data_IF_227877677047
#
_entry.id   IF_227877677047
#
_cell.length_a   1.000
_cell.length_b   1.000
_cell.length_c   1.000
_cell.angle_alpha   90.00
_cell.angle_beta   90.00
_cell.angle_gamma   90.00
#
_symmetry.space_group_name_H-M   'P 1'
#
loop_
_entity.id
_entity.type
_entity.pdbx_description
1 polymer ?
#
# COMPACT_ATOMS: atom_id res chain seq x y z
N UNK A 1 13.79 -45.69 76.08
CA UNK A 1 14.27 -45.87 77.42
C UNK A 1 14.76 -44.20 78.02
N UNK A 2 14.15 -44.47 79.11
CA UNK A 2 13.64 -43.20 79.79
C UNK A 2 14.99 -42.58 80.90
N UNK A 3 15.96 -42.29 80.58
CA UNK A 3 16.37 -41.28 82.04
C UNK A 3 15.78 -40.45 82.09
N UNK A 4 15.48 -40.00 83.20
CA UNK A 4 14.84 -38.91 84.27
C UNK A 4 15.97 -38.46 85.04
N UNK A 5 16.38 -37.34 84.85
CA UNK A 5 17.04 -36.60 86.04
C UNK A 5 16.47 -35.58 86.49
N UNK A 6 16.01 -35.57 87.71
CA UNK A 6 15.08 -34.67 88.30
C UNK A 6 16.20 -33.73 89.17
N UNK A 7 16.95 -32.61 88.59
CA UNK A 7 17.41 -31.65 89.66
C UNK A 7 17.56 -30.76 88.45
N UNK A 8 16.63 -29.59 88.64
CA UNK A 8 16.83 -28.20 88.40
C UNK A 8 15.24 -27.50 87.35
N UNK A 9 14.13 -27.26 88.19
CA UNK A 9 13.29 -26.83 87.74
C UNK A 9 13.58 -25.56 86.93
N UNK A 10 13.22 -25.37 85.62
CA UNK A 10 12.93 -24.43 84.85
C UNK A 10 12.72 -25.23 83.12
N UNK A 11 11.35 -25.34 83.10
CA UNK A 11 10.86 -25.23 81.58
C UNK A 11 11.08 -24.06 81.26
N UNK A 12 12.30 -24.02 80.31
CA UNK A 12 12.31 -23.28 78.84
C UNK A 12 12.18 -24.26 78.10
N UNK A 13 10.53 -23.88 77.26
CA UNK A 13 10.49 -24.55 76.17
C UNK A 13 11.48 -23.95 74.96
N UNK A 14 12.22 -24.67 74.53
CA UNK A 14 12.45 -23.95 72.93
C UNK A 14 11.34 -23.82 71.97
N UNK A 15 10.58 -22.39 72.34
CA UNK A 15 9.83 -22.17 71.11
C UNK A 15 10.56 -22.23 69.85
N UNK A 16 10.73 -23.33 69.19
CA UNK A 16 11.24 -23.58 68.12
C UNK A 16 9.83 -23.53 67.11
N UNK A 17 9.31 -21.81 66.80
CA UNK A 17 8.79 -21.75 65.91
C UNK A 17 9.23 -21.93 64.66
N UNK A 18 8.63 -23.08 64.17
CA UNK A 18 8.75 -23.56 62.80
C UNK A 18 7.45 -22.48 62.23
N UNK A 19 8.17 -21.33 62.01
CA UNK A 19 7.48 -20.55 60.74
C UNK A 19 7.32 -21.09 59.74
N UNK A 20 6.32 -21.98 59.40
CA UNK A 20 6.15 -22.31 57.73
C UNK A 20 5.70 -20.61 57.10
N UNK A 21 6.80 -20.40 56.58
CA UNK A 21 6.18 -19.55 55.39
C UNK A 21 5.49 -19.79 54.73
N UNK A 22 4.19 -19.14 55.34
CA UNK A 22 2.97 -19.40 54.32
C UNK A 22 3.48 -18.07 53.10
N UNK A 23 2.84 -18.46 51.94
CA UNK A 23 3.49 -17.56 50.57
C UNK A 23 2.86 -16.02 50.56
N UNK A 24 2.38 -15.62 51.98
CA UNK A 24 1.81 -14.60 52.39
C UNK A 24 3.03 -13.42 52.97
N UNK A 25 4.15 -14.53 53.32
CA UNK A 25 5.79 -12.96 53.97
C UNK A 25 6.03 -12.27 53.02
N UNK A 26 6.22 -12.37 51.39
CA UNK A 26 6.87 -11.84 50.78
C UNK A 26 5.84 -10.80 50.45
N UNK A 27 6.55 -9.07 50.59
CA UNK A 27 5.66 -8.04 50.11
C UNK A 27 5.98 -7.45 48.73
N UNK A 28 5.00 -7.87 48.02
CA UNK A 28 5.16 -7.44 46.44
C UNK A 28 5.93 -6.37 46.18
N UNK A 29 5.23 -4.88 47.03
CA UNK A 29 6.25 -3.45 47.22
C UNK A 29 7.55 -3.17 47.48
N UNK A 30 7.99 -4.62 48.24
CA UNK A 30 8.98 -4.36 48.96
C UNK A 30 10.34 -4.70 47.83
N UNK A 31 9.83 -5.60 47.04
CA UNK A 31 10.70 -6.40 45.64
C UNK A 31 11.83 -5.49 45.36
N UNK A 32 12.71 -5.94 45.05
CA UNK A 32 13.44 -4.83 44.62
C UNK A 32 14.74 -5.82 42.89
N UNK A 33 14.27 -5.01 42.22
CA UNK A 33 15.35 -5.41 41.11
C UNK A 33 16.69 -4.81 40.40
N UNK A 34 17.00 -5.46 39.36
CA UNK A 34 18.44 -4.93 39.05
C UNK A 34 18.78 -5.70 37.82
N UNK A 35 19.88 -4.55 36.85
CA UNK A 35 20.24 -5.74 35.53
C UNK A 35 19.54 -5.18 34.33
N UNK A 36 20.09 -5.72 33.29
CA UNK A 36 19.95 -4.82 31.65
C UNK A 36 18.49 -5.46 31.22
N UNK A 37 17.85 -6.56 32.24
CA UNK A 37 16.35 -7.34 31.49
C UNK A 37 15.08 -6.43 32.21
N UNK A 38 15.34 -5.63 32.74
CA UNK A 38 14.17 -4.94 33.44
C UNK A 38 14.33 -3.43 32.89
N UNK A 39 15.34 -2.68 31.77
CA UNK A 39 15.93 -1.67 31.48
C UNK A 39 15.16 -1.46 29.38
N UNK A 40 16.15 -2.79 29.37
CA UNK A 40 15.89 -3.33 27.60
C UNK A 40 17.69 -3.35 27.50
N UNK A 41 17.96 -3.13 26.02
CA UNK A 41 19.18 -3.49 25.69
C UNK A 41 19.17 -3.75 24.04
N UNK A 42 19.92 -4.78 23.68
CA UNK A 42 20.17 -4.79 22.34
C UNK A 42 19.36 -6.37 21.70
N UNK A 43 18.62 -6.26 20.62
CA UNK A 43 18.35 -7.49 20.01
C UNK A 43 19.11 -8.80 20.20
N UNK A 44 19.17 -10.16 19.92
CA UNK A 44 19.93 -11.51 19.94
C UNK A 44 20.92 -11.38 21.26
N UNK A 45 20.75 -10.13 22.40
CA UNK A 45 21.85 -10.51 23.39
C UNK A 45 20.89 -10.52 24.19
N UNK A 46 21.58 -11.94 25.21
CA UNK A 46 20.96 -12.05 26.30
C UNK A 46 21.09 -11.11 27.70
N UNK A 47 19.38 -10.94 27.76
CA UNK A 47 19.13 -9.78 28.81
C UNK A 47 19.50 -10.78 30.24
N UNK A 48 19.71 -10.13 31.14
CA UNK A 48 19.89 -10.42 32.78
C UNK A 48 19.50 -9.73 32.96
N UNK A 49 18.54 -10.37 34.76
CA UNK A 49 18.77 -9.39 35.62
C UNK A 49 18.45 -10.06 36.96
N UNK A 50 18.93 -9.91 38.51
CA UNK A 50 18.78 -9.98 39.28
C UNK A 50 17.28 -9.41 40.17
N UNK A 51 16.19 -9.77 40.72
CA UNK A 51 15.10 -9.79 41.31
C UNK A 51 15.63 -10.45 42.93
N UNK A 52 15.32 -9.39 44.08
CA UNK A 52 15.55 -9.68 45.46
C UNK A 52 14.49 -9.15 46.61
N UNK A 53 13.30 -10.65 46.39
CA UNK A 53 12.81 -10.56 47.56
C UNK A 53 13.01 -10.43 48.77
N UNK A 54 11.91 -9.50 49.43
CA UNK A 54 11.71 -9.14 50.57
C UNK A 54 10.10 -9.09 51.43
N UNK A 55 10.87 -9.38 52.89
CA UNK A 55 9.57 -9.26 53.63
C UNK A 55 8.67 -7.99 53.75
N UNK A 56 7.48 -8.22 54.58
CA UNK A 56 6.79 -6.76 54.93
C UNK A 56 7.93 -5.65 55.83
N UNK A 57 8.87 -6.44 56.22
CA UNK A 57 10.09 -5.88 57.29
C UNK A 57 10.79 -5.01 56.79
N UNK A 58 10.93 -5.84 55.38
CA UNK A 58 11.80 -4.94 54.68
C UNK A 58 13.69 -6.27 54.61
N UNK A 59 12.94 -7.27 55.19
CA UNK A 59 14.03 -8.56 55.65
C UNK A 59 13.99 -9.08 54.21
N UNK A 60 15.43 -9.79 54.03
CA UNK A 60 15.31 -11.13 52.93
C UNK A 60 14.35 -12.19 53.38
N UNK A 61 13.52 -12.82 52.71
CA UNK A 61 12.60 -14.11 52.53
C UNK A 61 13.57 -15.02 52.67
N UNK A 62 13.82 -15.86 53.91
CA UNK A 62 14.27 -16.81 54.00
C UNK A 62 13.94 -17.85 54.37
N UNK A 63 13.89 -18.78 53.51
CA UNK A 63 13.05 -20.01 53.41
C UNK A 63 12.51 -20.66 51.80
N UNK A 64 12.28 -21.54 51.94
CA UNK A 64 12.03 -22.53 50.34
C UNK A 64 11.81 -21.59 49.42
N UNK A 65 12.36 -22.26 48.24
CA UNK A 65 12.43 -21.30 46.73
C UNK A 65 10.27 -21.26 46.53
N UNK A 66 10.60 -19.88 46.32
CA UNK A 66 9.11 -19.81 45.50
C UNK A 66 9.11 -20.09 44.13
N UNK A 67 7.73 -20.51 43.20
CA UNK A 67 7.43 -20.56 42.25
C UNK A 67 7.10 -19.06 41.50
N UNK A 68 8.45 -18.11 40.79
CA UNK A 68 7.80 -17.21 40.34
C UNK A 68 7.10 -17.44 38.90
N UNK A 69 6.63 -16.62 38.42
CA UNK A 69 6.02 -16.61 37.13
C UNK A 69 6.60 -15.01 36.44
N UNK A 70 7.56 -15.69 35.19
CA UNK A 70 7.67 -14.24 34.98
C UNK A 70 7.17 -14.20 32.97
N UNK A 71 6.27 -13.28 32.09
CA UNK A 71 5.94 -13.29 31.02
C UNK A 71 6.45 -12.42 30.09
N UNK A 72 7.21 -12.10 29.24
CA UNK A 72 7.50 -11.39 28.15
C UNK A 72 6.16 -10.92 27.01
N UNK A 73 5.45 -9.77 26.88
CA UNK A 73 4.77 -9.45 26.30
C UNK A 73 4.73 -8.62 25.22
N UNK A 74 4.85 -8.84 24.29
CA UNK A 74 4.99 -7.67 23.06
C UNK A 74 3.96 -7.21 22.86
N UNK A 75 4.26 -5.65 22.97
CA UNK A 75 3.46 -4.41 22.39
C UNK A 75 3.02 -4.02 21.40
N UNK A 76 4.14 -3.50 20.50
CA UNK A 76 4.05 -3.04 19.34
C UNK A 76 5.23 -2.90 18.37
N UNK A 77 5.45 -3.61 17.26
CA UNK A 77 6.45 -2.54 16.50
C UNK A 77 5.90 -1.36 16.20
N UNK A 78 6.91 -0.38 15.98
CA UNK A 78 6.49 1.08 15.05
C UNK A 78 5.91 0.59 13.24
N UNK A 79 6.94 -0.45 13.19
CA UNK A 79 6.68 -1.06 11.83
C UNK A 79 5.73 -2.28 11.28
N UNK A 80 4.90 -2.52 12.82
CA UNK A 80 3.43 -3.42 12.49
C UNK A 80 2.48 -3.73 13.37
N UNK A 81 1.28 -2.31 13.11
CA UNK A 81 0.76 -2.32 14.58
C UNK A 81 -0.66 -3.21 14.30
N UNK A 82 -0.37 -4.85 13.12
CA UNK A 82 -1.07 -5.43 14.21
C UNK A 82 -1.30 -6.56 15.28
N UNK A 83 -2.10 -6.30 16.10
CA UNK A 83 -2.14 -6.68 17.30
C UNK A 83 -1.79 -8.46 17.37
N UNK A 84 -0.44 -8.93 17.51
CA UNK A 84 -0.23 -10.24 18.03
C UNK A 84 0.85 -9.45 19.01
N UNK A 85 0.34 -10.05 20.41
CA UNK A 85 0.90 -10.06 21.77
C UNK A 85 1.56 -11.60 21.67
N UNK A 86 2.78 -11.13 21.32
CA UNK A 86 3.64 -12.38 21.20
C UNK A 86 4.33 -12.47 22.84
N UNK A 87 4.02 -13.55 23.06
CA UNK A 87 4.10 -13.95 24.85
C UNK A 87 5.66 -14.88 24.87
N UNK A 88 6.75 -14.61 25.20
CA UNK A 88 7.63 -15.12 25.29
C UNK A 88 8.24 -15.53 26.52
N UNK A 89 8.81 -16.69 26.82
CA UNK A 89 9.19 -17.37 28.13
C UNK A 89 10.89 -16.28 28.76
N UNK A 90 10.49 -16.23 30.10
CA UNK A 90 11.64 -15.93 30.72
C UNK A 90 12.11 -17.50 31.62
N UNK A 91 13.15 -17.20 31.49
CA UNK A 91 14.24 -18.46 32.38
C UNK A 91 14.21 -17.98 33.53
N UNK A 92 13.95 -18.28 34.80
CA UNK A 92 13.90 -18.01 36.04
C UNK A 92 14.88 -19.01 36.78
N UNK A 93 16.12 -18.35 36.72
CA UNK A 93 16.89 -19.38 38.10
C UNK A 93 17.06 -18.77 39.10
N UNK A 94 16.51 -19.79 40.37
CA UNK A 94 16.99 -19.12 41.84
C UNK A 94 18.46 -18.99 42.03
N UNK A 95 18.65 -17.99 42.77
CA UNK A 95 20.33 -18.58 42.95
C UNK A 95 20.18 -18.77 44.32
N UNK A 96 19.02 -18.23 45.27
CA UNK A 96 19.02 -18.70 46.56
C UNK A 96 17.23 -18.21 46.88
N UNK A 97 17.56 -18.59 48.37
CA UNK A 97 16.27 -18.27 48.44
C UNK A 97 15.31 -17.01 48.26
N UNK A 98 16.02 -16.01 48.08
CA UNK A 98 15.70 -14.72 48.42
C UNK A 98 15.86 -14.08 46.64
N UNK A 99 16.59 -14.59 46.08
CA UNK A 99 17.45 -14.15 44.92
C UNK A 99 16.96 -14.80 43.71
N UNK A 100 16.78 -14.66 42.66
CA UNK A 100 16.44 -14.71 41.39
C UNK A 100 16.63 -14.28 39.98
N UNK A 101 17.39 -15.38 39.67
CA UNK A 101 18.35 -14.66 38.16
C UNK A 101 16.68 -14.30 36.68
N UNK A 102 16.60 -13.55 36.22
CA UNK A 102 16.10 -13.95 35.39
C UNK A 102 16.68 -13.59 34.10
N UNK A 103 16.33 -14.39 32.91
CA UNK A 103 17.38 -14.31 31.66
C UNK A 103 16.14 -14.92 30.08
N UNK A 104 16.48 -13.61 29.53
CA UNK A 104 15.50 -14.05 28.05
C UNK A 104 16.68 -13.35 26.76
N UNK A 105 15.93 -13.86 25.60
CA UNK A 105 16.67 -13.10 24.55
C UNK A 105 15.42 -13.26 23.60
N UNK A 106 15.55 -12.26 22.96
CA UNK A 106 14.55 -11.72 22.05
C UNK A 106 14.76 -11.41 20.55
N UNK A 107 14.35 -11.59 19.44
CA UNK A 107 15.00 -11.24 18.24
C UNK A 107 14.19 -10.40 17.03
N UNK A 108 13.12 -9.51 17.84
CA UNK A 108 12.09 -8.45 17.64
C UNK A 108 12.64 -7.18 18.84
N UNK A 109 13.41 -6.20 18.08
CA UNK A 109 13.02 -5.10 18.23
C UNK A 109 12.06 -4.08 18.18
N UNK A 110 11.61 -3.56 19.52
CA UNK A 110 10.26 -3.04 19.74
C UNK A 110 10.47 -2.73 21.30
N UNK A 111 8.60 -2.37 21.21
CA UNK A 111 8.28 -2.29 22.90
C UNK A 111 7.83 -3.35 23.91
N UNK A 112 8.15 -3.51 24.79
CA UNK A 112 7.94 -5.30 25.50
C UNK A 112 7.42 -4.76 26.85
N UNK A 113 6.72 -5.70 27.47
CA UNK A 113 6.52 -5.44 28.76
C UNK A 113 6.95 -7.13 29.52
N UNK A 114 7.09 -6.80 30.23
CA UNK A 114 7.53 -7.80 31.47
C UNK A 114 6.95 -7.82 32.21
N UNK A 115 6.06 -9.09 32.90
CA UNK A 115 5.11 -9.17 33.90
C UNK A 115 5.94 -10.40 34.70
N UNK A 116 6.36 -9.79 35.59
CA UNK A 116 7.08 -11.12 36.74
C UNK A 116 5.98 -11.00 37.88
N UNK A 117 4.94 -11.26 38.39
CA UNK A 117 4.38 -11.85 39.38
C UNK A 117 4.42 -12.93 40.34
N UNK A 118 3.78 -13.01 41.42
CA UNK A 118 4.52 -14.07 42.71
C UNK A 118 3.24 -14.51 42.54
N UNK A 119 3.20 -16.35 43.25
CA UNK A 119 2.02 -17.19 43.59
C UNK A 119 1.21 -17.01 43.99
N UNK A 120 1.10 -15.31 44.70
CA UNK A 120 -0.21 -14.90 45.50
C UNK A 120 -0.80 -14.48 43.81
N UNK A 121 -0.59 -14.19 42.32
CA UNK A 121 -1.11 -13.58 41.84
C UNK A 121 -0.64 -11.81 41.53
N UNK A 122 0.23 -11.51 42.46
CA UNK A 122 0.19 -10.47 42.46
C UNK A 122 1.54 -9.88 41.86
N UNK A 123 1.78 -8.48 41.06
CA UNK A 123 2.84 -8.20 40.52
C UNK A 123 3.57 -7.27 41.36
N UNK A 124 5.28 -7.40 41.32
CA UNK A 124 6.07 -7.41 42.20
C UNK A 124 6.34 -5.82 41.94
N UNK A 125 7.17 -4.89 42.43
CA UNK A 125 7.07 -4.01 42.94
C UNK A 125 7.93 -3.54 41.45
N UNK A 126 7.21 -2.82 40.36
CA UNK A 126 7.81 -1.87 39.06
C UNK A 126 7.09 -2.73 37.88
N UNK A 127 6.98 -3.89 38.37
CA UNK A 127 5.67 -4.55 37.21
C UNK A 127 4.42 -4.03 36.91
N UNK A 128 3.94 -4.51 35.95
CA UNK A 128 4.94 -4.62 34.78
C UNK A 128 5.67 -3.40 33.93
N UNK A 129 6.82 -4.67 34.08
CA UNK A 129 8.31 -3.34 33.43
C UNK A 129 8.26 -2.90 31.84
N UNK A 130 7.47 -2.00 31.23
CA UNK A 130 8.56 -1.72 29.86
C UNK A 130 9.46 -1.27 29.54
N UNK A 131 9.82 -2.51 28.72
CA UNK A 131 11.22 -2.53 28.04
C UNK A 131 11.46 -2.36 27.20
N UNK A 132 12.50 -1.29 26.58
CA UNK A 132 12.53 -1.14 24.88
C UNK A 132 13.62 -1.32 24.62
N UNK A 133 13.37 -2.61 23.59
CA UNK A 133 14.59 -3.29 23.00
C UNK A 133 15.25 -2.53 21.59
N UNK A 134 16.50 -2.59 21.46
CA UNK A 134 17.12 -1.13 20.04
C UNK A 134 17.64 -2.57 19.48
N UNK A 135 17.75 -2.26 17.55
CA UNK A 135 17.83 -3.37 17.28
C UNK A 135 19.16 -3.83 17.25
N UNK A 136 19.70 -4.80 16.88
CA UNK A 136 21.17 -5.18 17.01
C UNK A 136 22.24 -4.17 15.84
N UNK A 137 23.36 -4.47 15.89
CA UNK A 137 24.29 -3.80 14.46
C UNK A 137 23.68 -3.77 13.16
N UNK A 138 23.97 -3.51 12.66
CA UNK A 138 23.58 -3.31 11.30
C UNK A 138 24.29 -4.93 10.34
N UNK A 139 23.86 -6.00 9.83
CA UNK A 139 24.54 -6.79 9.21
C UNK A 139 24.15 -6.86 7.70
N UNK A 140 25.32 -7.00 7.27
CA UNK A 140 25.32 -7.08 5.44
C UNK A 140 24.56 -8.37 4.66
N UNK A 141 24.11 -9.52 6.21
CA UNK A 141 22.81 -10.33 4.91
C UNK A 141 21.29 -10.16 5.34
N UNK A 142 21.06 -9.13 5.49
CA UNK A 142 20.07 -8.39 5.88
C UNK A 142 19.84 -7.51 5.40
N UNK A 143 20.26 -6.19 5.10
CA UNK A 143 20.68 -5.05 4.76
C UNK A 143 19.97 -5.39 3.38
N UNK A 144 19.33 -4.32 2.71
CA UNK A 144 18.18 -4.60 1.06
C UNK A 144 18.86 -3.30 0.74
N UNK A 145 18.95 -3.43 -0.27
CA UNK A 145 18.69 -2.12 -1.53
C UNK A 145 17.56 -2.21 -2.22
N UNK A 146 16.83 -0.67 -2.26
CA UNK A 146 15.79 -0.88 -2.76
C UNK A 146 15.94 0.29 -3.99
N UNK A 147 15.46 0.34 -5.12
CA UNK A 147 15.33 1.51 -6.13
C UNK A 147 14.19 2.34 -6.32
N UNK A 148 14.40 3.50 -6.12
CA UNK A 148 13.29 4.30 -6.06
C UNK A 148 12.50 4.54 -7.80
N UNK A 149 11.60 4.00 -7.42
CA UNK A 149 10.26 4.32 -9.12
C UNK A 149 11.04 5.93 -9.22
N UNK A 150 11.63 6.35 -10.68
CA UNK A 150 11.17 7.58 -11.18
C UNK A 150 10.02 7.89 -11.89
N UNK A 151 9.45 8.55 -11.38
CA UNK A 151 8.08 9.09 -11.92
C UNK A 151 8.53 9.87 -13.39
N UNK A 152 7.95 9.21 -14.60
CA UNK A 152 8.51 9.88 -15.79
C UNK A 152 9.26 10.83 -16.54
N UNK A 153 9.75 11.06 -15.54
CA UNK A 153 11.33 11.44 -16.45
C UNK A 153 12.58 10.56 -16.46
N UNK A 154 12.50 10.20 -17.28
CA UNK A 154 14.26 9.34 -18.11
C UNK A 154 15.28 10.28 -17.96
N UNK A 155 15.61 9.96 -16.87
CA UNK A 155 16.74 11.09 -16.26
C UNK A 155 18.50 9.81 -15.86
N UNK A 156 19.30 10.18 -16.28
CA UNK A 156 20.49 9.23 -16.77
C UNK A 156 20.64 8.88 -15.16
N UNK A 157 20.41 9.81 -13.83
CA UNK A 157 20.35 9.15 -12.66
C UNK A 157 19.75 8.22 -12.28
N UNK A 158 20.19 7.66 -11.03
CA UNK A 158 18.99 6.51 -10.67
C UNK A 158 19.51 6.57 -9.08
N UNK A 159 18.31 6.49 -8.41
CA UNK A 159 17.95 6.58 -6.91
C UNK A 159 17.91 5.28 -6.49
N UNK A 160 18.73 5.24 -4.90
CA UNK A 160 18.33 3.82 -4.62
C UNK A 160 18.38 4.20 -3.17
N UNK A 161 17.60 3.33 -2.43
CA UNK A 161 18.42 3.52 -0.42
C UNK A 161 18.18 2.34 -0.17
N UNK A 162 19.02 2.41 0.78
CA UNK A 162 19.85 0.90 1.39
C UNK A 162 18.79 1.03 2.94
N UNK A 163 18.43 0.47 2.93
CA UNK A 163 17.54 -0.13 4.35
C UNK A 163 18.47 -1.31 5.05
N UNK A 164 19.43 0.04 6.18
CA UNK A 164 19.62 -1.07 6.78
C UNK A 164 19.20 -1.80 8.20
N UNK A 165 19.20 -3.01 7.87
CA UNK A 165 18.88 -3.95 9.60
C UNK A 165 19.65 -4.76 9.78
N UNK A 166 19.47 -5.56 11.14
CA UNK A 166 20.21 -5.92 11.77
C UNK A 166 20.24 -7.60 11.59
N UNK A 167 20.91 -8.67 12.20
CA UNK A 167 21.11 -10.02 11.67
C UNK A 167 19.88 -10.55 11.75
N UNK A 168 18.63 -9.94 12.39
CA UNK A 168 17.41 -10.79 12.74
C UNK A 168 16.43 -9.84 11.61
N UNK A 169 16.75 -9.20 10.98
CA UNK A 169 15.93 -8.56 9.79
C UNK A 169 15.15 -7.18 10.56
N UNK A 170 15.72 -6.94 11.90
CA UNK A 170 14.75 -5.28 12.57
C UNK A 170 15.52 -4.30 11.93
N UNK A 171 15.36 -2.96 11.35
CA UNK A 171 14.75 -1.80 10.70
C UNK A 171 15.83 -1.21 11.96
N UNK A 172 17.10 -0.78 11.17
CA UNK A 172 17.77 0.26 12.65
C UNK A 172 17.22 1.29 12.54
N UNK A 173 17.04 2.05 13.62
CA UNK A 173 16.39 2.96 14.20
C UNK A 173 17.55 4.75 13.73
N UNK A 174 18.58 4.52 14.24
CA UNK A 174 19.24 5.79 14.12
C UNK A 174 21.12 5.12 12.61
N UNK A 175 21.13 6.04 12.18
CA UNK A 175 22.25 6.45 11.64
C UNK A 175 23.95 5.81 11.86
N UNK A 176 24.62 5.96 11.21
CA UNK A 176 26.08 6.13 11.62
C UNK A 176 26.65 4.32 10.78
N UNK A 177 25.87 4.15 10.14
CA UNK A 177 26.47 2.63 9.20
C UNK A 177 27.29 2.99 8.34
N UNK A 178 28.83 2.16 8.51
CA UNK A 178 29.53 2.91 7.65
C UNK A 178 29.80 1.80 5.81
N UNK A 179 28.49 2.04 5.29
CA UNK A 179 28.51 1.83 4.15
C UNK A 179 29.66 2.50 3.02
N UNK A 180 29.89 1.32 2.52
CA UNK A 180 30.98 1.36 1.19
C UNK A 180 30.71 1.03 -0.09
N UNK A 181 29.74 2.17 -1.18
CA UNK A 181 29.07 2.09 -2.30
C UNK A 181 30.13 2.20 -3.52
N UNK A 182 30.28 1.34 -4.17
CA UNK A 182 31.16 1.61 -5.61
C UNK A 182 30.75 1.24 -6.72
N UNK A 183 30.69 1.75 -8.05
CA UNK A 183 30.02 1.68 -8.84
C UNK A 183 31.12 1.16 -10.07
N UNK A 184 30.31 -0.43 -11.03
CA UNK A 184 31.87 -0.60 -11.43
C UNK A 184 31.14 -0.86 -12.65
N UNK A 185 32.17 -0.33 -14.36
CA UNK A 185 31.95 0.36 -15.47
C UNK A 185 31.35 1.44 -15.36
N UNK A 186 30.93 1.83 -16.17
CA UNK A 186 30.27 3.13 -16.66
C UNK A 186 29.21 3.76 -15.80
N UNK A 187 29.24 3.22 -14.50
CA UNK A 187 28.75 4.06 -13.54
C UNK A 187 29.05 5.02 -12.66
N UNK A 188 28.41 6.02 -12.49
CA UNK A 188 29.34 7.43 -11.16
C UNK A 188 28.50 7.39 -10.53
N UNK A 189 29.05 7.42 -9.19
CA UNK A 189 28.57 7.52 -7.88
C UNK A 189 28.91 8.98 -8.03
N UNK A 190 27.57 9.36 -7.49
CA UNK A 190 27.29 11.31 -7.09
C UNK A 190 27.26 11.57 -5.91
N UNK A 191 26.15 10.51 -5.27
CA UNK A 191 26.13 11.10 -3.54
C UNK A 191 26.03 9.56 -2.61
N UNK A 192 26.57 9.89 -1.73
CA UNK A 192 25.86 8.75 -0.59
C UNK A 192 25.63 9.76 0.55
N UNK A 193 24.45 9.74 1.39
CA UNK A 193 23.66 10.43 2.21
C UNK A 193 22.88 9.39 3.19
N UNK A 194 23.51 9.64 4.69
CA UNK A 194 23.31 9.03 5.98
C UNK A 194 21.77 10.02 5.85
N UNK A 195 20.86 8.90 6.13
CA UNK A 195 19.14 9.97 6.63
C UNK A 195 19.19 10.21 8.18
N UNK A 196 20.58 9.47 9.28
CA UNK A 196 20.36 9.58 10.31
C UNK A 196 18.96 8.54 10.84
N UNK A 197 17.95 7.58 10.20
CA UNK A 197 17.20 7.04 10.33
C UNK A 197 17.55 5.38 10.42
N UNK A 198 18.34 5.22 9.69
CA UNK A 198 18.98 3.58 9.65
C UNK A 198 18.50 3.56 7.91
N UNK A 199 18.36 4.27 7.16
CA UNK A 199 18.25 4.42 5.63
C UNK A 199 19.67 5.74 5.18
N UNK A 200 19.93 4.77 4.08
CA UNK A 200 21.20 5.85 3.51
C UNK A 200 20.66 5.98 1.78
N UNK A 201 20.69 7.37 1.31
CA UNK A 201 20.52 7.40 0.03
C UNK A 201 21.69 7.39 -0.46
N UNK A 202 21.30 6.58 -1.57
CA UNK A 202 22.43 6.53 -2.68
C UNK A 202 22.39 7.21 -4.63
N UNK A 203 23.08 7.89 -4.55
CA UNK A 203 22.82 8.30 -6.34
C UNK A 203 23.52 8.15 -7.07
N UNK A 204 23.54 7.57 -8.12
CA UNK A 204 24.04 7.31 -8.99
C UNK A 204 24.03 7.69 -10.84
N UNK A 205 24.49 7.89 -11.46
CA UNK A 205 24.82 8.25 -12.80
C UNK A 205 24.75 7.23 -13.73
N UNK A 206 24.12 6.82 -14.59
CA UNK A 206 24.36 5.65 -15.70
C UNK A 206 24.28 6.11 -17.12
N UNK A 207 25.59 5.70 -17.92
CA UNK A 207 24.93 6.02 -19.47
C UNK A 207 24.01 5.27 -20.06
N UNK A 208 23.08 5.76 -21.01
CA UNK A 208 22.35 5.28 -21.41
C UNK A 208 22.53 4.26 -21.76
N UNK A 209 23.24 3.90 -23.07
CA UNK A 209 23.78 3.04 -23.73
C UNK A 209 25.06 2.43 -23.17
N UNK A 210 25.44 2.08 -21.58
CA UNK A 210 26.03 1.27 -21.06
C UNK A 210 25.86 -0.11 -20.98
N UNK A 211 26.94 -1.13 -21.79
CA UNK A 211 27.06 -2.54 -22.11
C UNK A 211 26.94 -3.13 -20.47
N UNK A 212 27.63 -2.23 -19.79
CA UNK A 212 27.73 -2.75 -18.06
C UNK A 212 28.14 -1.68 -16.75
N UNK A 213 26.79 -1.76 -16.21
CA UNK A 213 27.19 -0.84 -15.14
C UNK A 213 26.73 -1.33 -13.74
N UNK A 214 27.04 -1.77 -12.81
CA UNK A 214 27.11 -2.41 -11.51
C UNK A 214 27.40 -1.58 -10.68
N UNK A 215 25.89 -1.84 -9.64
CA UNK A 215 26.62 -0.47 -8.18
C UNK A 215 26.64 -2.11 -7.42
N UNK A 216 27.76 -2.06 -6.89
CA UNK A 216 28.53 -2.56 -5.39
C UNK A 216 28.11 -1.59 -3.95
N UNK A 217 27.32 -2.70 -2.89
CA UNK A 217 27.51 -2.00 -1.96
C UNK A 217 27.51 -3.26 -0.69
N UNK A 218 28.92 -2.31 -0.18
CA UNK A 218 29.84 -3.38 1.28
C UNK A 218 29.29 -2.86 2.41
N UNK A 219 29.33 -3.77 3.59
CA UNK A 219 29.24 -3.00 4.59
C UNK A 219 30.21 -4.61 5.44
N UNK A 220 31.42 -3.56 6.23
CA UNK A 220 32.40 -3.73 6.51
C UNK A 220 33.40 -4.83 5.95
N UNK A 221 33.52 -4.36 4.87
CA UNK A 221 33.84 -5.70 3.46
C UNK A 221 33.20 -6.76 3.19
N UNK A 222 32.29 -6.63 3.63
CA UNK A 222 31.38 -7.99 2.67
C UNK A 222 29.84 -7.15 2.01
N UNK A 223 29.54 -7.98 0.90
CA UNK A 223 28.50 -7.39 0.15
C UNK A 223 27.57 -7.67 0.61
N UNK A 224 26.04 -6.77 0.78
CA UNK A 224 25.20 -6.55 1.17
C UNK A 224 24.10 -7.81 0.39
N UNK A 225 23.06 -7.80 0.70
CA UNK A 225 21.92 -8.76 0.27
C UNK A 225 22.04 -8.25 -1.71
N UNK A 226 22.15 -9.19 -2.38
CA UNK A 226 22.35 -9.01 -4.19
C UNK A 226 22.83 -8.01 -4.75
N UNK A 227 23.94 -7.45 -3.30
CA UNK A 227 24.98 -7.06 -4.44
C UNK A 227 26.00 -7.97 -5.07
N UNK A 228 26.54 -7.67 -6.10
CA UNK A 228 26.52 -5.95 -6.47
C UNK A 228 24.99 -6.24 -7.68
N UNK A 229 24.63 -5.37 -7.98
CA UNK A 229 23.00 -4.97 -8.51
C UNK A 229 23.71 -4.35 -9.84
N UNK A 230 22.71 -5.22 -10.73
CA UNK A 230 22.88 -4.30 -12.23
C UNK A 230 22.24 -3.18 -12.54
N UNK A 231 22.85 -2.35 -12.21
CA UNK A 231 22.00 -0.58 -12.85
C UNK A 231 21.70 -0.87 -14.85
N UNK A 232 22.16 -1.51 -15.27
CA UNK A 232 21.84 -1.25 -16.79
C UNK A 232 20.85 -2.63 -17.12
N UNK A 233 19.69 -2.88 -17.53
CA UNK A 233 18.85 -4.08 -17.97
C UNK A 233 19.51 -4.18 -19.79
N UNK A 234 20.06 -4.78 -20.05
CA UNK A 234 19.97 -4.96 -21.46
C UNK A 234 18.72 -4.44 -22.00
N UNK A 235 18.17 -3.67 -23.13
CA UNK A 235 16.70 -4.04 -23.66
C UNK A 235 16.20 -5.19 -23.68
N UNK A 236 15.46 -5.75 -23.45
CA UNK A 236 15.37 -7.33 -23.88
C UNK A 236 14.48 -7.67 -24.81
N UNK A 237 15.47 -8.26 -25.39
CA UNK A 237 14.56 -9.00 -26.98
C UNK A 237 13.55 -9.67 -26.43
N UNK A 238 12.50 -9.59 -27.03
CA UNK A 238 11.42 -10.07 -26.69
C UNK A 238 11.56 -11.99 -26.40
N UNK A 239 11.38 -12.06 -25.24
CA UNK A 239 11.55 -13.46 -24.92
C UNK A 239 10.42 -14.19 -23.99
N UNK A 240 9.65 -14.13 -24.20
CA UNK A 240 8.10 -15.26 -23.49
C UNK A 240 8.23 -15.28 -22.54
N UNK A 241 7.09 -14.80 -21.85
CA UNK A 241 5.67 -15.68 -20.91
C UNK A 241 6.18 -15.67 -19.70
N UNK A 242 5.75 -15.26 -18.34
CA UNK A 242 5.00 -15.67 -17.35
C UNK A 242 4.26 -14.39 -16.64
N UNK A 243 2.85 -13.95 -17.05
CA UNK A 243 1.98 -13.27 -16.40
C UNK A 243 2.01 -11.91 -17.39
N UNK A 244 2.23 -12.18 -18.59
CA UNK A 244 1.98 -10.41 -19.24
C UNK A 244 0.68 -10.28 -19.18
N UNK A 245 0.72 -9.04 -18.46
CA UNK A 245 -0.76 -8.54 -18.29
C UNK A 245 -1.78 -8.43 -18.98
N UNK A 246 -2.62 -9.02 -19.17
CA UNK A 246 -3.73 -9.21 -20.65
C UNK A 246 -4.09 -8.25 -21.24
N UNK A 247 -3.84 -7.16 -20.58
CA UNK A 247 -3.89 -5.88 -21.47
C UNK A 247 -2.53 -5.45 -22.69
N UNK A 248 -1.87 -6.09 -22.32
CA UNK A 248 -0.11 -5.35 -22.89
C UNK A 248 -0.92 -6.77 -23.90
N UNK A 249 -1.12 -7.95 -23.50
CA UNK A 249 -1.53 -9.44 -24.85
C UNK A 249 -2.36 -8.74 -26.06
N UNK A 250 -3.77 -7.90 -25.91
CA UNK A 250 -4.43 -7.65 -26.15
C UNK A 250 -3.74 -5.80 -27.44
N UNK A 251 -3.06 -5.11 -26.33
CA UNK A 251 -2.44 -3.95 -27.11
C UNK A 251 -1.30 -4.50 -28.49
N UNK A 252 -0.52 -5.79 -27.87
CA UNK A 252 0.28 -6.01 -29.08
C UNK A 252 -0.57 -7.04 -30.19
N UNK A 253 -1.68 -7.57 -29.55
CA UNK A 253 -2.40 -8.53 -30.79
C UNK A 253 -2.75 -7.18 -31.88
N UNK A 254 -3.86 -6.04 -30.96
CA UNK A 254 -3.71 -4.43 -32.09
C UNK A 254 -2.67 -3.91 -32.69
N UNK A 255 -1.54 -4.17 -32.65
CA UNK A 255 0.39 -3.55 -33.06
C UNK A 255 0.31 -4.53 -34.14
N UNK A 256 0.03 -5.87 -34.27
CA UNK A 256 0.38 -6.80 -35.11
C UNK A 256 -0.84 -6.32 -36.38
N UNK A 257 -2.19 -6.68 -36.28
CA UNK A 257 -2.81 -5.77 -36.48
C UNK A 257 -2.35 -5.07 -37.70
N UNK A 258 -2.29 -3.74 -37.14
CA UNK A 258 -2.11 -2.58 -37.94
C UNK A 258 -1.01 -2.91 -38.55
N UNK A 259 0.23 -3.32 -38.38
CA UNK A 259 1.07 -3.61 -39.36
C UNK A 259 0.81 -4.46 -39.97
N UNK A 260 -0.17 -5.56 -40.34
CA UNK A 260 -0.37 -6.38 -41.20
C UNK A 260 -0.95 -5.90 -42.23
N UNK A 261 -2.07 -4.81 -41.63
CA UNK A 261 -2.95 -3.99 -42.55
C UNK A 261 -2.26 -2.92 -43.04
N UNK A 262 -1.09 -2.41 -42.71
CA UNK A 262 -0.27 -1.52 -43.17
C UNK A 262 0.57 -2.50 -44.91
N UNK A 263 1.11 -3.27 -44.39
CA UNK A 263 1.68 -3.97 -45.98
C UNK A 263 0.61 -4.43 -46.85
N UNK A 264 -0.47 -4.71 -45.92
CA UNK A 264 -1.74 -5.02 -47.33
C UNK A 264 -2.23 -3.63 -48.05
N UNK A 265 -2.31 -2.89 -47.21
CA UNK A 265 -2.64 -1.11 -48.05
C UNK A 265 -1.50 -0.79 -49.30
N UNK A 266 -0.03 -1.17 -48.19
CA UNK A 266 1.07 -0.96 -49.92
C UNK A 266 0.95 -1.74 -51.05
N UNK A 267 0.80 -3.03 -50.80
CA UNK A 267 0.81 -4.03 -51.88
C UNK A 267 -0.81 -3.61 -52.55
N UNK A 268 -1.86 -3.68 -52.36
CA UNK A 268 -2.87 -2.99 -52.70
C UNK A 268 -2.72 -2.18 -53.75
N UNK A 269 -1.95 -0.92 -53.47
CA UNK A 269 -1.20 0.57 -54.37
C UNK A 269 -0.61 -0.32 -55.32
N UNK A 270 0.51 -1.02 -55.00
CA UNK A 270 1.61 -1.53 -56.21
C UNK A 270 0.46 -2.19 -57.46
N UNK A 271 -0.14 -2.77 -56.88
CA UNK A 271 -0.50 -3.80 -57.15
C UNK A 271 -1.84 -2.93 -57.78
N UNK A 272 -2.63 -2.37 -57.72
CA UNK A 272 -3.36 -1.33 -58.68
C UNK A 272 -2.92 -0.07 -59.88
N UNK A 273 -1.67 0.16 -59.42
CA UNK A 273 -1.20 0.68 -60.10
C UNK A 273 -0.55 0.01 -61.10
N UNK A 274 -0.26 -0.85 -60.88
CA UNK A 274 0.03 -2.15 -62.01
C UNK A 274 -0.77 -2.17 -63.15
N UNK A 275 -1.89 -2.26 -62.65
CA UNK A 275 -3.15 -2.79 -63.31
C UNK A 275 -3.66 -1.08 -64.27
N UNK A 276 -3.40 -0.57 -63.68
CA UNK A 276 -3.40 0.79 -64.13
C UNK A 276 -2.46 1.57 -65.06
N UNK A 277 -1.49 0.68 -65.21
CA UNK A 277 -0.14 0.92 -66.33
C UNK A 277 -0.86 -0.41 -67.34
N UNK A 278 -0.86 -1.41 -66.92
CA UNK A 278 -1.56 -2.46 -68.21
C UNK A 278 -2.77 -1.75 -69.04
N UNK A 279 -3.74 -1.20 -68.39
CA UNK A 279 -4.85 -0.68 -69.22
C UNK A 279 -4.47 0.13 -69.96
N UNK A 280 -3.46 1.40 -69.67
CA UNK A 280 -2.97 2.39 -70.07
C UNK A 280 -2.27 1.77 -71.86
N UNK A 281 -1.45 1.00 -71.40
CA UNK A 281 -1.03 0.26 -72.45
C UNK A 281 -1.75 -0.48 -73.70
N UNK A 282 -2.58 -1.34 -72.85
CA UNK A 282 -3.68 -1.18 -73.48
C UNK A 282 -4.89 -1.05 -74.88
N UNK A 283 -4.86 0.33 -73.71
CA UNK A 283 -5.74 1.46 -74.66
C UNK A 283 -5.04 1.81 -75.79
N UNK A 284 -3.26 2.33 -75.52
CA UNK A 284 -2.50 2.68 -76.43
C UNK A 284 -2.40 1.66 -77.87
N UNK A 285 -2.20 0.38 -77.46
CA UNK A 285 -2.06 -0.48 -78.74
C UNK A 285 -3.70 -0.49 -79.16
N UNK A 286 -4.73 -0.24 -78.80
CA UNK A 286 -6.01 -0.65 -79.38
C UNK A 286 -5.93 1.19 -80.35
N UNK A 287 -5.58 1.90 -79.90
CA UNK A 287 -5.89 3.02 -80.26
C UNK A 287 -4.47 2.99 -81.35
N UNK A 288 -3.06 2.63 -81.65
CA UNK A 288 -2.45 2.52 -82.73
C UNK A 288 -2.80 1.92 -83.97
N UNK A 289 -3.71 0.03 -83.23
CA UNK A 289 -3.85 -0.21 -84.42
C UNK A 289 -5.17 0.18 -85.16
N UNK A 290 -6.09 0.67 -84.89
CA UNK A 290 -7.43 1.24 -84.81
C UNK A 290 -7.22 2.41 -85.75
N UNK A 291 -6.01 3.18 -85.74
CA UNK A 291 -5.45 4.38 -86.86
C UNK A 291 -4.58 3.93 -87.81
N UNK A 292 -4.05 2.91 -87.78
CA UNK A 292 -3.29 2.17 -89.24
C UNK A 292 -2.13 2.87 -89.27
N UNK A 293 -1.25 3.21 -88.10
CA UNK A 293 -0.51 4.53 -88.04
C UNK A 293 0.68 3.20 -88.22
N UNK A 294 0.99 2.31 -88.93
CA UNK A 294 2.47 1.43 -89.24
C UNK A 294 3.23 2.63 -89.64
N UNK A 295 4.14 3.02 -88.64
CA UNK A 295 6.02 3.97 -89.79
C UNK A 295 6.42 2.73 -88.98
N UNK A 296 7.03 2.26 -89.80
CA UNK A 296 7.33 2.03 -90.82
C UNK A 296 7.72 0.98 -91.71
N UNK A 297 7.65 0.90 -93.12
CA UNK A 297 8.00 0.45 -94.51
C UNK A 297 6.59 0.52 -95.31
N UNK A 298 7.24 0.98 -96.75
CA UNK A 298 6.51 0.98 -97.66
C UNK A 298 6.34 -0.01 -98.43
N UNK A 299 5.49 -0.99 -98.80
CA UNK A 299 4.80 -2.04 -99.56
C UNK A 299 3.70 -2.77 -99.23
N UNK A 300 2.73 -2.15 -100.00
CA UNK A 300 1.74 -2.78 -100.27
C UNK A 300 1.35 -3.97 -100.37
N UNK A 301 0.51 -5.02 -99.14
CA UNK A 301 0.11 -6.16 -98.96
C UNK A 301 -1.32 -6.16 -98.69
N UNK A 302 -1.78 -7.15 -99.37
CA UNK A 302 -3.11 -7.42 -99.48
C UNK A 302 -3.32 -8.26 -97.85
N UNK A 303 -4.95 -7.61 -97.85
CA UNK A 303 -5.11 -8.71 -96.55
C UNK A 303 -5.34 -9.81 -96.71
N UNK A 304 -4.43 -9.98 -95.28
CA UNK A 304 -4.86 -11.99 -94.68
C UNK A 304 -3.72 -11.44 -93.23
N UNK A 305 -4.45 -11.78 -92.03
CA UNK A 305 -3.76 -11.41 -90.48
C UNK A 305 -3.05 -12.76 -90.61
N UNK A 306 -1.27 -12.72 -90.64
CA UNK A 306 -0.84 -13.47 -90.58
C UNK A 306 0.15 -13.14 -89.31
N UNK A 307 0.24 -12.50 -88.14
CA UNK A 307 0.77 -12.11 -87.28
C UNK A 307 0.25 -12.99 -86.09
N UNK A 308 0.47 -14.68 -86.10
CA UNK A 308 0.68 -15.17 -84.77
C UNK A 308 1.11 -14.49 -83.39
N UNK A 309 2.32 -13.64 -83.56
CA UNK A 309 2.81 -12.65 -82.89
C UNK A 309 2.46 -11.56 -81.94
N UNK A 310 1.23 -11.07 -82.72
CA UNK A 310 0.19 -10.20 -82.10
C UNK A 310 -1.16 -10.50 -81.89
N UNK A 311 -1.71 -12.10 -82.03
CA UNK A 311 -2.86 -12.42 -81.37
C UNK A 311 -2.09 -13.06 -80.00
N UNK A 312 -1.03 -13.33 -80.05
CA UNK A 312 -0.20 -14.22 -78.84
C UNK A 312 0.00 -13.32 -77.79
N UNK A 313 0.52 -11.81 -78.28
CA UNK A 313 0.39 -10.52 -77.45
C UNK A 313 -0.96 -10.22 -76.58
N UNK A 314 -1.76 -10.45 -77.34
CA UNK A 314 -2.80 -9.82 -76.64
C UNK A 314 -3.31 -10.95 -76.02
N UNK A 315 -3.24 -11.84 -76.18
CA UNK A 315 -3.96 -13.01 -75.49
C UNK A 315 -3.03 -13.14 -74.51
N UNK A 316 -2.26 -12.66 -74.18
CA UNK A 316 -1.26 -12.60 -73.13
C UNK A 316 -1.34 -11.37 -71.63
N UNK A 317 -1.75 -10.30 -72.97
CA UNK A 317 -2.22 -8.92 -71.91
C UNK A 317 -3.20 -9.28 -71.40
N UNK A 318 -4.51 -9.85 -72.06
CA UNK A 318 -5.67 -10.52 -71.51
C UNK A 318 -5.43 -11.27 -69.66
N UNK A 319 -4.83 -12.43 -70.21
CA UNK A 319 -4.09 -13.07 -69.43
C UNK A 319 -3.49 -12.32 -68.08
N UNK A 320 -2.55 -11.50 -68.05
CA UNK A 320 -2.04 -10.82 -67.07
C UNK A 320 -2.94 -9.71 -66.33
N UNK A 321 -3.69 -8.96 -67.47
CA UNK A 321 -5.38 -8.16 -66.68
C UNK A 321 -5.95 -9.15 -65.73
N UNK A 322 -6.56 -10.11 -66.50
CA UNK A 322 -7.14 -11.16 -65.73
C UNK A 322 -6.38 -11.93 -64.35
N UNK A 323 -5.36 -11.90 -64.09
CA UNK A 323 -4.67 -12.29 -63.09
C UNK A 323 -4.60 -11.51 -62.87
N UNK A 324 -4.07 -10.00 -62.65
CA UNK A 324 -3.77 -8.79 -61.56
C UNK A 324 -5.23 -8.50 -61.06
N UNK A 325 -6.91 -8.32 -61.61
CA UNK A 325 -7.90 -8.40 -61.34
C UNK A 325 -8.31 -9.14 -60.35
N UNK A 326 -7.53 -11.01 -60.23
CA UNK A 326 -8.10 -11.96 -59.31
C UNK A 326 -6.98 -11.38 -58.23
N UNK A 327 -5.74 -11.27 -58.51
CA UNK A 327 -5.10 -10.78 -57.47
C UNK A 327 -5.13 -9.79 -56.34
N UNK A 328 -6.32 -8.57 -57.17
CA UNK A 328 -6.85 -7.81 -56.55
C UNK A 328 -7.66 -8.11 -55.74
N UNK A 329 -8.57 -8.67 -56.08
CA UNK A 329 -9.88 -9.45 -55.21
C UNK A 329 -9.55 -10.10 -54.04
N UNK A 330 -8.58 -11.21 -54.57
CA UNK A 330 -7.98 -11.71 -52.79
C UNK A 330 -7.58 -10.48 -52.23
N UNK A 331 -7.00 -9.75 -52.66
CA UNK A 331 -6.19 -8.73 -51.89
C UNK A 331 -6.77 -7.71 -51.02
N UNK A 332 -8.07 -7.33 -51.90
CA UNK A 332 -9.11 -6.63 -50.78
C UNK A 332 -9.86 -7.58 -50.52
N UNK A 333 -10.17 -8.64 -50.48
CA UNK A 333 -10.84 -9.64 -49.52
C UNK A 333 -9.79 -9.63 -48.12
N UNK A 334 -8.68 -9.81 -48.31
CA UNK A 334 -7.45 -9.99 -47.43
C UNK A 334 -7.39 -8.77 -46.22
N UNK A 335 -7.88 -7.68 -47.11
CA UNK A 335 -7.68 -6.12 -45.99
C UNK A 335 -8.81 -6.23 -45.78
N UNK A 336 -10.12 -6.36 -45.83
CA UNK A 336 -11.57 -6.58 -45.04
C UNK A 336 -11.38 -7.96 -43.77
N UNK A 337 -10.94 -8.58 -44.19
CA UNK A 337 -10.96 -9.57 -43.04
C UNK A 337 -9.88 -9.43 -41.96
N UNK A 338 -8.63 -8.44 -42.22
CA UNK A 338 -7.65 -7.75 -41.21
C UNK A 338 -8.42 -6.54 -40.51
N UNK A 339 -9.49 -5.62 -41.18
CA UNK A 339 -9.84 -4.94 -41.05
C UNK A 339 -11.32 -4.95 -39.65
N UNK A 340 -11.80 -6.04 -40.23
CA UNK A 340 -12.90 -6.68 -39.27
C UNK A 340 -12.50 -6.76 -37.99
N UNK A 341 -11.06 -7.87 -37.89
CA UNK A 341 -10.29 -8.02 -36.74
C UNK A 341 -10.03 -6.65 -35.85
N UNK A 342 -9.38 -5.95 -36.74
CA UNK A 342 -9.13 -5.02 -36.34
C UNK A 342 -10.12 -4.34 -35.16
N UNK A 343 -11.53 -3.71 -36.10
CA UNK A 343 -12.55 -3.31 -35.65
C UNK A 343 -12.98 -3.63 -33.91
N UNK A 344 -13.05 -5.44 -33.92
CA UNK A 344 -12.87 -6.26 -33.22
C UNK A 344 -12.58 -5.88 -31.70
N UNK A 345 -11.03 -6.01 -31.86
CA UNK A 345 -10.16 -5.63 -30.91
C UNK A 345 -9.81 -4.25 -30.04
N UNK A 346 -10.36 -3.30 -30.91
CA UNK A 346 -10.58 -1.75 -31.01
C UNK A 346 -11.99 -2.00 -29.87
N UNK A 347 -12.64 -1.91 -30.35
CA UNK A 347 -14.04 -2.64 -29.71
C UNK A 347 -14.27 -2.66 -28.06
N UNK A 348 -13.21 -4.13 -28.15
CA UNK A 348 -12.81 -4.22 -26.31
C UNK A 348 -11.64 -3.35 -26.30
N UNK A 349 -11.28 -3.32 -26.54
CA UNK A 349 -10.29 -1.97 -26.05
C UNK A 349 -10.97 -0.90 -25.79
N UNK A 350 -11.97 0.11 -26.41
CA UNK A 350 -12.94 0.73 -25.83
C UNK A 350 -13.96 0.57 -24.56
N UNK A 351 -14.20 -0.74 -24.90
CA UNK A 351 -15.21 -1.37 -23.57
C UNK A 351 -14.34 -1.12 -22.64
N UNK A 352 -13.25 -1.67 -22.03
CA UNK A 352 -12.48 -1.88 -21.39
C UNK A 352 -12.12 -0.84 -20.55
N UNK A 353 -11.31 0.34 -21.45
CA UNK A 353 -11.18 1.96 -21.02
C UNK A 353 -12.57 2.46 -20.45
N UNK A 354 -13.68 2.08 -20.77
CA UNK A 354 -14.79 2.72 -20.64
C UNK A 354 -15.09 2.29 -19.19
N UNK A 355 -15.32 1.02 -18.95
CA UNK A 355 -15.45 0.45 -17.62
C UNK A 355 -14.37 0.56 -16.57
N UNK A 356 -13.09 0.97 -16.85
CA UNK A 356 -12.16 1.36 -16.07
C UNK A 356 -12.45 2.93 -15.67
N UNK A 357 -12.50 3.73 -16.40
CA UNK A 357 -13.06 5.35 -16.45
C UNK A 357 -13.90 5.43 -15.10
N UNK A 358 -15.10 4.26 -15.31
CA UNK A 358 -16.26 4.12 -14.53
C UNK A 358 -15.79 3.80 -13.50
N UNK A 359 -15.16 3.18 -13.13
CA UNK A 359 -14.69 2.27 -12.03
C UNK A 359 -13.42 3.57 -10.91
N UNK A 360 -12.68 3.85 -11.65
CA UNK A 360 -11.94 4.97 -11.52
C UNK A 360 -12.90 6.15 -10.79
N UNK A 361 -13.98 6.57 -11.32
CA UNK A 361 -14.95 7.53 -11.07
C UNK A 361 -15.23 7.23 -9.78
N UNK A 362 -15.80 5.92 -9.78
CA UNK A 362 -16.70 5.68 -8.35
C UNK A 362 -15.82 5.20 -7.52
N UNK A 363 -14.01 4.68 -7.48
CA UNK A 363 -13.36 4.84 -6.55
C UNK A 363 -12.75 6.29 -5.95
N UNK A 364 -12.63 7.47 -6.76
CA UNK A 364 -12.66 8.38 -6.57
C UNK A 364 -13.98 9.13 -5.53
N UNK A 365 -15.00 8.80 -6.08
CA UNK A 365 -16.24 9.37 -5.02
C UNK A 365 -16.20 8.56 -4.12
N UNK A 366 -15.72 7.14 -3.87
CA UNK A 366 -15.65 6.76 -2.47
C UNK A 366 -14.90 7.24 -2.02
N UNK A 367 -13.86 7.47 -2.04
CA UNK A 367 -12.43 7.90 -1.48
C UNK A 367 -13.29 9.87 -0.62
N UNK A 368 -13.67 10.32 -1.81
CA UNK A 368 -14.10 11.46 -1.20
C UNK A 368 -14.89 11.50 0.14
N UNK A 369 -16.33 10.59 -0.47
CA UNK A 369 -16.65 10.08 0.97
C UNK A 369 -15.63 10.16 2.39
N UNK A 370 -14.97 8.96 2.20
CA UNK A 370 -14.51 8.18 3.35
C UNK A 370 -13.65 9.91 3.99
N UNK A 371 -12.92 10.97 3.10
CA UNK A 371 -12.21 11.74 3.11
C UNK A 371 -13.22 12.85 4.06
N UNK A 372 -14.38 13.17 3.62
CA UNK A 372 -15.65 13.89 4.46
C UNK A 372 -15.51 13.21 5.28
N UNK A 373 -15.97 11.89 6.01
CA UNK A 373 -16.16 11.36 7.37
C UNK A 373 -14.69 11.15 8.31
N UNK A 374 -13.38 11.04 7.53
CA UNK A 374 -12.70 11.15 8.75
C UNK A 374 -12.52 12.73 8.82
N UNK A 375 -12.86 13.64 7.91
CA UNK A 375 -12.47 15.13 7.76
C UNK A 375 -13.42 15.68 9.88
N UNK A 376 -15.08 15.37 9.24
CA UNK A 376 -15.86 15.13 10.39
C UNK A 376 -15.36 14.60 12.09
N UNK A 377 -14.58 13.86 11.90
CA UNK A 377 -14.51 12.80 13.22
C UNK A 377 -12.93 13.81 13.95
N UNK A 378 -11.99 14.06 13.01
CA UNK A 378 -11.31 15.22 13.26
C UNK A 378 -11.55 16.38 13.74
N UNK A 379 -12.79 16.44 13.53
CA UNK A 379 -13.57 18.13 14.01
C UNK A 379 -14.19 17.49 15.46
N UNK A 380 -14.57 16.22 15.33
CA UNK A 380 -15.67 16.08 16.54
C UNK A 380 -14.42 15.65 17.11
N UNK A 381 -13.52 15.25 17.40
CA UNK A 381 -12.38 14.29 18.14
C UNK A 381 -11.65 16.50 18.76
N UNK A 382 -11.71 17.03 18.63
CA UNK A 382 -11.03 18.55 18.20
C UNK A 382 -11.86 18.67 19.46
N UNK A 383 -13.12 18.86 19.03
CA UNK A 383 -13.70 19.52 19.64
C UNK A 383 -14.43 18.74 21.46
N UNK A 384 -14.48 17.67 21.04
CA UNK A 384 -14.27 16.66 22.35
C UNK A 384 -13.24 17.34 23.37
N UNK A 385 -11.81 17.29 22.74
CA UNK A 385 -10.54 17.80 23.45
C UNK A 385 -10.74 19.47 24.37
N UNK A 386 -11.23 20.50 23.30
CA UNK A 386 -11.28 21.46 24.02
C UNK A 386 -12.70 21.49 24.86
N UNK A 387 -13.74 20.80 24.84
CA UNK A 387 -14.59 20.96 25.81
C UNK A 387 -14.00 20.44 27.34
N UNK A 388 -13.18 19.08 26.79
CA UNK A 388 -12.36 18.58 27.81
C UNK A 388 -11.44 19.37 28.78
N UNK A 389 -10.82 20.45 28.05
CA UNK A 389 -10.16 21.60 28.45
C UNK A 389 -10.64 22.56 29.11
N UNK A 390 -11.92 22.81 28.80
CA UNK A 390 -12.95 23.84 29.14
C UNK A 390 -13.44 23.43 30.76
N UNK A 391 -13.70 22.51 30.47
CA UNK A 391 -14.35 21.55 31.45
C UNK A 391 -13.06 21.63 32.78
N UNK A 392 -11.87 21.15 32.39
CA UNK A 392 -10.67 21.01 33.34
C UNK A 392 -10.13 22.12 33.71
N UNK A 393 -10.89 23.12 32.84
CA UNK A 393 -10.27 25.02 33.28
C UNK A 393 -11.56 25.61 34.26
N UNK A 394 -13.12 24.82 34.53
CA UNK A 394 -14.09 25.10 35.24
C UNK A 394 -14.96 26.18 34.58
N UNK A 395 -14.88 26.48 33.18
CA UNK A 395 -15.55 27.17 32.85
C UNK A 395 -17.18 26.81 33.26
N UNK A 396 -17.94 27.71 33.52
CA UNK A 396 -19.56 26.94 33.86
C UNK A 396 -20.01 27.18 32.85
N UNK A 397 -20.19 27.51 31.56
CA UNK A 397 -20.90 27.00 30.47
C UNK A 397 -20.13 25.97 30.05
N UNK A 398 -19.36 25.30 29.95
CA UNK A 398 -18.94 23.92 29.63
C UNK A 398 -19.58 23.07 30.45
N UNK A 399 -19.43 23.36 31.64
CA UNK A 399 -19.79 22.15 32.44
C UNK A 399 -21.55 22.12 32.43
N UNK A 400 -22.48 23.04 32.19
CA UNK A 400 -23.68 22.84 32.10
C UNK A 400 -24.17 22.31 30.93
N UNK A 401 -23.24 22.37 29.39
CA UNK A 401 -23.21 21.55 28.21
C UNK A 401 -22.89 20.34 28.37
N UNK A 402 -21.93 19.85 29.21
CA UNK A 402 -21.43 18.67 29.74
C UNK A 402 -22.39 18.02 30.15
N UNK A 403 -23.35 18.14 31.36
CA UNK A 403 -24.63 17.85 32.08
C UNK A 403 -25.49 17.68 31.65
N UNK A 404 -26.16 18.56 30.37
CA UNK A 404 -27.17 18.75 29.47
C UNK A 404 -27.16 17.58 28.43
N UNK A 405 -25.62 17.22 27.95
CA UNK A 405 -24.82 15.96 27.04
C UNK A 405 -25.56 14.39 27.60
N UNK A 406 -25.18 14.62 29.32
CA UNK A 406 -24.84 13.61 30.48
C UNK A 406 -26.86 13.50 30.02
N UNK A 407 -27.60 14.05 30.61
CA UNK A 407 -29.03 14.07 30.72
C UNK A 407 -29.67 13.43 29.41
N UNK A 408 -28.72 14.04 28.22
CA UNK A 408 -29.88 13.34 26.80
C UNK A 408 -29.26 12.02 26.77
N UNK A 409 -27.71 11.42 26.83
CA UNK A 409 -27.29 10.47 26.82
C UNK A 409 -27.70 9.52 27.53
N UNK A 410 -28.49 9.81 29.02
CA UNK A 410 -29.12 9.13 29.39
C UNK A 410 -30.68 8.42 29.40
N UNK A 411 -31.26 9.72 28.93
CA UNK A 411 -32.95 9.94 28.29
C UNK A 411 -32.88 8.77 26.82
N UNK A 412 -31.68 9.10 26.27
CA UNK A 412 -31.85 8.46 25.02
C UNK A 412 -31.96 6.57 25.03
N UNK A 413 -30.83 6.00 25.70
CA UNK A 413 -31.24 4.21 26.02
C UNK A 413 -32.72 4.60 26.74
N UNK A 414 -33.14 5.13 27.66
CA UNK A 414 -34.13 4.74 28.47
C UNK A 414 -35.81 4.90 27.33
N UNK A 415 -35.18 6.03 26.43
CA UNK A 415 -36.46 6.24 25.42
C UNK A 415 -36.74 5.01 24.79
N UNK A 416 -35.52 3.94 23.86
CA UNK A 416 -35.53 3.29 23.14
C UNK A 416 -35.99 1.87 24.05
N UNK A 417 -35.55 2.05 25.34
CA UNK A 417 -35.93 0.38 26.14
C UNK A 417 -37.48 0.54 26.71
N UNK A 418 -38.74 1.88 26.64
CA UNK A 418 -39.85 1.97 26.82
C UNK A 418 -40.31 2.21 25.97
N UNK A 419 -40.34 1.57 24.46
CA UNK A 419 -41.51 1.87 23.16
C UNK A 419 -42.21 0.96 23.12
N UNK A 420 -42.57 0.20 23.93
CA UNK A 420 -43.60 -0.88 24.14
C UNK A 420 -45.25 -0.62 24.84
N UNK A 421 -44.95 1.21 25.05
CA UNK A 421 -46.58 1.94 26.04
C UNK A 421 -46.80 2.90 24.62
N UNK A 422 -48.09 3.03 24.92
CA UNK A 422 -48.51 4.10 23.84
C UNK A 422 -48.45 5.75 24.38
N UNK A 423 -48.71 5.52 25.65
CA UNK A 423 -48.46 6.92 26.00
C UNK A 423 -47.39 7.67 26.11
N UNK A 424 -46.28 7.08 25.04
CA UNK A 424 -44.84 8.13 24.68
C UNK A 424 -45.11 8.77 23.78
N UNK A 425 -46.64 8.53 22.59
CA UNK A 425 -46.41 9.11 21.19
C UNK A 425 -46.27 11.21 21.38
N UNK A 426 -46.74 11.91 22.37
CA UNK A 426 -46.62 12.71 23.09
C UNK A 426 -45.88 13.66 23.05
N UNK A 427 -44.56 13.19 24.06
CA UNK A 427 -43.43 13.11 23.85
C UNK A 427 -42.06 13.03 23.46
N UNK A 428 -42.36 12.49 21.99
CA UNK A 428 -42.14 12.02 20.92
C UNK A 428 -41.81 13.24 20.02
N UNK A 429 -42.89 13.95 20.00
CA UNK A 429 -43.18 15.01 19.26
C UNK A 429 -42.18 16.66 19.50
N UNK A 430 -42.50 16.50 21.12
CA UNK A 430 -41.76 17.57 21.56
C UNK A 430 -40.22 17.53 21.50
N UNK A 431 -39.46 16.35 21.68
CA UNK A 431 -38.01 15.97 21.83
C UNK A 431 -37.34 16.30 19.97
N UNK A 432 -38.42 15.75 19.48
CA UNK A 432 -38.15 15.89 17.90
C UNK A 432 -37.91 17.35 17.50
N UNK A 433 -39.10 18.68 17.96
CA UNK A 433 -39.30 19.75 17.78
C UNK A 433 -38.00 20.99 18.51
N UNK A 434 -37.44 20.02 19.76
CA UNK A 434 -36.10 20.87 20.35
C UNK A 434 -35.05 20.58 19.94
N UNK A 435 -34.74 19.22 19.18
CA UNK A 435 -33.52 18.93 18.39
C UNK A 435 -33.40 19.98 16.92
N UNK A 436 -34.72 20.47 16.57
CA UNK A 436 -34.37 20.73 15.28
C UNK A 436 -34.21 22.70 16.04
N UNK A 437 -34.47 23.13 16.79
CA UNK A 437 -34.54 24.65 17.20
C UNK A 437 -33.00 24.79 17.62
N UNK A 438 -32.35 23.77 18.54
CA UNK A 438 -30.87 23.92 18.71
C UNK A 438 -30.01 24.16 17.77
N UNK A 439 -30.05 23.61 16.79
CA UNK A 439 -29.00 23.48 15.80
C UNK A 439 -29.59 24.62 14.41
N UNK A 440 -29.76 25.47 14.82
CA UNK A 440 -30.24 27.06 14.01
C UNK A 440 -28.97 27.91 14.74
N UNK A 441 -28.09 27.67 14.46
CA UNK A 441 -26.76 28.64 14.22
C UNK A 441 -27.40 30.53 13.57
N UNK A 442 -27.42 30.78 13.87
CA UNK A 442 -27.68 32.22 13.58
C UNK A 442 -27.24 32.31 12.24
N UNK A 443 -28.15 31.89 11.01
CA UNK A 443 -27.94 31.93 9.64
C UNK A 443 -28.45 33.55 9.89
N UNK A 444 -27.90 34.87 9.40
CA UNK A 444 -28.13 35.84 8.80
C UNK A 444 -28.63 35.58 7.73
N UNK A 445 -30.03 35.35 8.00
CA UNK A 445 -31.00 35.43 6.79
C UNK A 445 -31.40 36.69 6.78
N UNK A 446 -30.45 37.19 5.63
CA UNK A 446 -30.70 38.37 4.82
C UNK A 446 -31.79 38.45 4.53
N UNK A 447 -33.34 39.02 5.12
CA UNK A 447 -34.26 38.80 4.24
C UNK A 447 -34.38 39.53 2.93
N UNK A 448 -34.34 39.32 1.96
CA UNK A 448 -34.50 39.51 0.24
C UNK A 448 -35.79 39.46 -0.03
N UNK A 449 -35.83 40.69 0.83
CA UNK A 449 -36.98 41.72 0.06
C UNK A 449 -36.78 41.60 -1.42
N UNK A 450 -37.29 41.43 -2.88
CA UNK A 450 -36.74 41.52 -3.93
C UNK A 450 -37.12 42.80 -4.61
N UNK A 451 -35.91 43.84 -4.62
CA UNK A 451 -36.44 45.07 -4.92
C UNK A 451 -36.64 45.88 -6.23
N UNK A 452 -37.25 44.66 -6.85
CA UNK A 452 -37.39 44.88 -8.62
C UNK A 452 -38.98 44.21 -8.84
N UNK A 453 -40.46 44.75 -8.84
CA UNK A 453 -41.37 44.39 -9.17
C UNK A 453 -41.49 43.81 -10.54
N UNK A 454 -40.64 43.32 -11.28
CA UNK A 454 -41.01 42.88 -12.34
C UNK A 454 -40.30 41.38 -12.37
N UNK A 455 -40.19 40.99 -11.54
CA UNK A 455 -39.18 39.74 -11.37
C UNK A 455 -40.40 38.35 -11.42
N UNK A 456 -40.12 37.35 -11.86
CA UNK A 456 -41.33 35.92 -11.73
C UNK A 456 -41.41 35.59 -9.85
N UNK A 457 -40.61 35.98 -9.26
CA UNK A 457 -40.10 35.81 -7.91
C UNK A 457 -41.11 37.11 -7.18
N UNK A 458 -41.36 38.17 -7.55
CA UNK A 458 -42.30 39.28 -6.92
C UNK A 458 -43.97 38.78 -7.44
N UNK A 459 -43.85 38.35 -8.49
CA UNK A 459 -45.27 37.73 -9.21
C UNK A 459 -45.46 35.93 -8.33
N UNK A 460 -44.46 35.51 -8.10
CA UNK A 460 -45.07 34.55 -7.37
C UNK A 460 -45.91 34.63 -5.80
N UNK A 461 -44.90 35.73 -5.18
CA UNK A 461 -45.40 36.14 -3.89
C UNK A 461 -46.97 37.34 -3.55
N UNK A 462 -47.21 37.58 -4.77
CA UNK A 462 -48.75 38.33 -4.74
C UNK A 462 -49.05 37.48 -5.49
N UNK A 463 -49.08 36.44 -6.19
CA UNK A 463 -49.72 35.12 -6.43
C UNK A 463 -50.34 35.35 -7.70
N UNK A 464 -49.82 36.14 -8.69
CA UNK A 464 -50.32 36.50 -10.03
C UNK A 464 -49.83 35.93 -10.98
N UNK A 465 -48.84 35.04 -10.41
CA UNK A 465 -48.34 34.15 -11.42
C UNK A 465 -49.06 32.73 -11.63
N UNK A 466 -49.82 32.47 -12.77
CA UNK A 466 -50.07 31.21 -13.62
C UNK A 466 -49.62 30.48 -14.30
N UNK A 467 -48.63 29.51 -14.07
CA UNK A 467 -48.36 28.71 -15.22
C UNK A 467 -49.54 27.97 -16.12
N UNK A 468 -48.68 27.87 -17.24
CA UNK A 468 -49.45 27.16 -17.96
C UNK A 468 -49.92 25.88 -18.39
N UNK A 469 -51.71 25.25 -17.80
CA UNK A 469 -52.05 24.05 -18.18
C UNK A 469 -51.50 23.17 -19.32
N UNK A 470 -50.84 21.89 -18.93
CA UNK A 470 -50.22 21.24 -20.01
C UNK A 470 -51.55 21.19 -20.86
N UNK A 471 -51.49 20.61 -21.96
CA UNK A 471 -52.56 20.54 -23.15
C UNK A 471 -52.09 18.81 -23.11
#
# INVERSE_FOLDING_TARGET
MIDYDIERGSTVEPLVYNRYIDTSDVCPALCRHRGSAFRGGLVGRCLEGILELYDRNGRHVVGRELALTAVLSYKANAFNPREQTLDREVYITPIDSCRYKLRYMVEIAGSWTLSVILPSGEHVAGSPFNIEIEPAEASPYTTMLICMPQNGYESDQKEFIIEAMDGFGNKLRKGGTPFVVTCIGTGKLLSLFDCNNGQHRVVCQTEPNSMFSQLRVTLMGKDIVNSPFVLSLPTPAPSSTSDSDPFAVTLNRCKQVYAKQRVLHKAYEDLSASLVKEQREASKSYHSTRLQIVHTLPVKFNIADPDTTLAAKRQDMIARHNQLSADIEELSAKIRATEAVGKEILDDLVNRFETSSRLHKDAVAAYKVVRQEIENRVQATKASNRLDTDLRRGDPDAIRKYKEQQSLNETFPAYYKGSDKPGNATKRVQLITRQYMSNEAPSGVTSTTPDRPNTPAFWMMEGRFKPPRPS
#
